data_IF_249707797789
#
_entry.id   IF_249707797789
#
_cell.length_a   1.000
_cell.length_b   1.000
_cell.length_c   1.000
_cell.angle_alpha   90.00
_cell.angle_beta   90.00
_cell.angle_gamma   90.00
#
_symmetry.space_group_name_H-M   'P 1'
#
loop_
_entity.id
_entity.type
_entity.pdbx_description
1 polymer ?
#
# COMPACT_ATOMS: atom_id res chain seq x y z
N UNK A 1 -5.10 13.04 -4.28
CA UNK A 1 -6.33 12.64 -4.38
C UNK A 1 -7.08 12.83 -2.70
N UNK A 2 -6.28 12.68 -1.66
CA UNK A 2 -7.65 12.52 -0.33
C UNK A 2 -8.06 14.22 0.11
N UNK A 3 -7.33 15.61 -0.66
CA UNK A 3 -7.93 16.90 -0.49
C UNK A 3 -9.16 16.54 -1.08
N UNK A 4 -9.62 16.78 -2.52
CA UNK A 4 -10.73 16.50 -3.26
C UNK A 4 -11.44 15.74 -2.82
N UNK A 5 -11.42 14.69 -2.03
CA UNK A 5 -12.28 14.12 -1.40
C UNK A 5 -12.56 14.43 -0.25
N UNK A 6 -12.33 14.99 0.36
CA UNK A 6 -12.56 15.87 1.33
C UNK A 6 -13.11 17.16 1.18
N UNK A 7 -12.96 17.33 -0.14
CA UNK A 7 -13.68 18.61 -0.24
C UNK A 7 -15.11 18.58 -0.28
N UNK A 8 -15.19 16.89 -1.20
CA UNK A 8 -16.54 16.45 -1.51
C UNK A 8 -17.36 16.25 -0.79
N UNK A 9 -16.75 15.91 0.62
CA UNK A 9 -17.48 16.00 1.53
C UNK A 9 -17.82 17.11 2.61
N UNK A 10 -17.62 18.24 2.23
CA UNK A 10 -17.52 19.75 2.24
C UNK A 10 -17.09 19.75 3.55
N UNK A 11 -16.05 19.32 3.84
CA UNK A 11 -14.64 19.50 4.67
C UNK A 11 -13.86 20.07 4.68
N UNK A 12 -13.98 21.31 5.28
CA UNK A 12 -12.30 22.17 5.23
C UNK A 12 -11.28 21.92 4.53
N UNK A 13 -10.03 22.28 4.40
CA UNK A 13 -8.74 21.42 4.36
C UNK A 13 -7.72 22.20 4.92
N UNK A 14 -6.59 21.15 5.51
CA UNK A 14 -5.37 22.15 6.07
C UNK A 14 -4.31 21.71 5.40
N UNK A 15 -3.37 21.22 4.42
CA UNK A 15 -2.39 21.13 4.06
C UNK A 15 -1.08 22.03 3.96
N UNK A 16 -0.01 21.55 4.20
CA UNK A 16 1.46 21.99 3.83
C UNK A 16 1.60 22.09 2.35
N UNK A 17 2.32 23.35 2.46
CA UNK A 17 2.32 24.43 0.95
C UNK A 17 3.60 23.41 0.41
N UNK A 18 3.04 22.33 -0.07
CA UNK A 18 4.11 21.42 -1.30
C UNK A 18 4.12 22.26 -2.33
N UNK A 19 5.20 21.87 -2.84
CA UNK A 19 5.87 22.47 -4.44
C UNK A 19 4.60 22.03 -5.93
N UNK A 20 4.50 20.59 -5.52
CA UNK A 20 2.90 20.32 -6.57
C UNK A 20 2.15 19.81 -5.59
N UNK A 21 0.54 19.86 -6.39
CA UNK A 21 -0.65 19.23 -5.23
C UNK A 21 -1.41 20.36 -4.40
N UNK A 22 -1.74 20.27 -3.53
CA UNK A 22 -2.03 21.02 -2.68
C UNK A 22 -2.31 22.65 -3.16
N UNK A 23 -1.55 23.55 -3.50
CA UNK A 23 -1.54 24.80 -3.93
C UNK A 23 -2.41 25.02 -5.53
N UNK A 24 -2.40 23.60 -6.28
CA UNK A 24 -3.35 23.22 -7.36
C UNK A 24 -4.76 22.94 -6.73
N UNK A 25 -4.91 22.61 -5.92
CA UNK A 25 -6.05 22.28 -5.81
C UNK A 25 -7.28 23.02 -4.63
N UNK A 26 -6.41 23.74 -3.59
CA UNK A 26 -6.86 24.75 -2.54
C UNK A 26 -6.56 26.18 -2.87
N UNK A 27 -7.71 26.90 -2.33
CA UNK A 27 -7.76 28.38 -3.05
C UNK A 27 -7.15 28.73 -1.61
N UNK A 28 -6.06 29.40 -0.75
CA UNK A 28 -5.72 29.55 0.24
C UNK A 28 -6.61 30.54 0.94
N UNK A 29 -7.33 30.18 2.01
CA UNK A 29 -7.91 31.33 3.08
C UNK A 29 -9.46 31.04 2.38
N UNK A 30 -9.70 30.58 1.37
CA UNK A 30 -11.30 30.21 0.63
C UNK A 30 -11.93 29.39 0.60
N UNK A 31 -11.28 28.23 0.05
CA UNK A 31 -11.69 26.59 0.50
C UNK A 31 -11.02 25.92 1.45
N UNK A 32 -9.85 26.05 1.99
CA UNK A 32 -8.98 25.44 2.68
C UNK A 32 -7.69 26.28 3.11
N UNK A 33 -6.59 25.81 3.75
CA UNK A 33 -5.26 26.47 4.26
C UNK A 33 -4.41 25.73 3.97
N UNK A 34 -3.32 26.45 3.42
CA UNK A 34 -1.86 26.44 2.97
C UNK A 34 -1.02 26.75 4.06
N UNK A 35 -0.47 26.14 4.88
CA UNK A 35 0.69 26.22 5.38
C UNK A 35 2.43 26.08 5.27
N UNK A 36 3.17 26.49 5.41
CA UNK A 36 4.59 26.16 5.34
C UNK A 36 5.24 24.84 5.66
N UNK A 37 5.62 24.41 4.21
CA UNK A 37 6.41 22.58 4.16
C UNK A 37 7.50 22.89 5.82
N UNK A 38 7.36 21.92 6.66
CA UNK A 38 8.10 21.86 7.89
C UNK A 38 7.87 22.71 9.39
N UNK A 39 6.76 23.23 8.93
CA UNK A 39 6.54 24.42 10.34
C UNK A 39 5.63 23.65 10.60
N UNK A 40 5.43 22.74 11.78
CA UNK A 40 4.62 21.85 12.76
C UNK A 40 3.57 23.16 13.52
N UNK A 41 4.41 24.20 13.64
CA UNK A 41 3.58 25.10 14.93
C UNK A 41 2.32 26.08 14.06
N UNK A 42 2.83 26.72 12.83
CA UNK A 42 2.21 27.26 11.81
C UNK A 42 1.06 25.84 11.54
N UNK A 43 0.78 24.70 11.00
CA UNK A 43 -0.09 23.73 11.30
C UNK A 43 -0.77 23.51 12.37
N UNK A 44 -0.39 23.35 13.74
CA UNK A 44 -0.92 23.64 14.58
C UNK A 44 -2.22 24.49 14.98
N UNK A 45 -1.22 26.06 14.70
CA UNK A 45 -2.33 27.32 14.59
C UNK A 45 -3.36 27.37 13.77
N UNK A 46 -3.03 27.12 12.94
CA UNK A 46 -3.76 26.93 11.93
C UNK A 46 -5.42 25.78 12.20
N UNK A 47 -4.98 24.71 12.36
CA UNK A 47 -6.03 23.56 13.02
C UNK A 47 -6.63 24.38 14.05
N UNK A 48 -5.62 24.83 15.17
CA UNK A 48 -6.62 25.16 16.77
C UNK A 48 -7.95 26.56 15.93
N UNK A 49 -7.09 27.54 15.25
CA UNK A 49 -8.22 28.33 14.56
C UNK A 49 -8.91 28.40 14.04
N UNK A 50 -9.08 27.16 12.89
CA UNK A 50 -10.19 26.67 12.20
C UNK A 50 -11.10 26.08 13.37
N UNK A 51 -10.65 25.18 14.29
CA UNK A 51 -11.25 24.45 15.22
C UNK A 51 -12.30 24.93 15.82
N UNK A 52 -12.23 26.23 16.20
CA UNK A 52 -12.68 27.20 17.25
C UNK A 52 -13.94 28.33 16.67
N UNK A 53 -13.46 28.03 15.25
CA UNK A 53 -14.57 29.38 14.30
C UNK A 53 -15.51 28.32 13.28
N UNK A 54 -16.52 27.99 13.89
CA UNK A 54 -17.69 27.07 13.50
C UNK A 54 -18.35 28.22 11.98
N UNK A 55 -18.77 29.33 12.30
CA UNK A 55 -19.01 29.92 10.72
C UNK A 55 -18.16 30.09 9.76
N UNK A 56 -16.66 30.17 10.40
CA UNK A 56 -15.63 30.45 8.92
C UNK A 56 -15.14 28.93 8.29
N UNK A 57 -14.97 27.71 9.70
CA UNK A 57 -15.21 26.25 8.75
C UNK A 57 -16.62 26.09 7.53
N UNK A 58 -17.98 26.60 8.32
CA UNK A 58 -18.90 26.02 7.77
C UNK A 58 -19.10 26.74 5.79
N UNK A 59 -18.81 28.11 6.03
CA UNK A 59 -18.43 29.06 4.69
C UNK A 59 -17.12 27.79 4.02
N UNK A 60 -16.09 27.74 4.45
CA UNK A 60 -14.97 26.79 3.74
C UNK A 60 -15.81 25.53 3.35
N UNK A 61 -16.34 25.35 3.74
CA UNK A 61 -17.22 23.38 3.86
C UNK A 61 -17.74 23.97 2.39
N UNK A 62 -18.39 24.94 2.48
CA UNK A 62 -19.42 25.57 0.92
C UNK A 62 -18.51 25.48 -0.01
N UNK A 63 -17.33 26.21 0.18
CA UNK A 63 -16.83 26.90 -1.14
C UNK A 63 -15.38 25.59 -1.34
N UNK A 64 -15.27 24.99 -0.49
CA UNK A 64 -14.21 23.80 -0.65
C UNK A 64 -15.18 22.14 -1.69
N UNK A 65 -16.62 22.32 -1.28
CA UNK A 65 -17.50 21.47 -1.92
C UNK A 65 -17.60 22.09 -3.07
N UNK A 66 -17.96 23.05 -3.37
CA UNK A 66 -18.18 24.24 -4.92
C UNK A 66 -16.94 23.39 -5.52
N UNK A 67 -16.01 24.14 -4.95
CA UNK A 67 -14.26 23.79 -5.74
C UNK A 67 -14.20 22.40 -6.25
N UNK A 68 -14.48 21.71 -5.65
CA UNK A 68 -14.13 20.15 -5.81
C UNK A 68 -14.98 19.81 -6.95
N UNK A 69 -15.87 20.59 -7.37
CA UNK A 69 -17.08 19.86 -8.67
C UNK A 69 -15.52 19.79 -10.06
N UNK A 70 -15.15 20.66 -10.33
CA UNK A 70 -13.79 20.86 -11.23
C UNK A 70 -13.24 19.38 -11.16
N UNK A 71 -13.19 18.74 -10.42
CA UNK A 71 -12.22 17.42 -10.00
C UNK A 71 -12.96 16.25 -9.96
N UNK A 72 -14.65 16.48 -10.88
CA UNK A 72 -15.44 15.57 -11.41
C UNK A 72 -14.70 14.37 -12.02
N UNK A 73 -14.64 13.10 -11.81
CA UNK A 73 -13.88 12.08 -12.60
C UNK A 73 -14.68 12.13 -14.54
N UNK A 74 -16.05 12.67 -14.61
CA UNK A 74 -16.91 12.60 -15.68
C UNK A 74 -16.45 13.86 -16.51
N UNK A 75 -16.35 14.89 -15.49
CA UNK A 75 -15.93 15.99 -16.43
C UNK A 75 -14.56 16.16 -16.76
N UNK A 76 -13.67 15.69 -15.90
CA UNK A 76 -12.17 15.11 -15.93
C UNK A 76 -11.57 14.66 -17.59
N UNK A 77 -12.52 13.19 -17.30
CA UNK A 77 -12.68 12.41 -18.50
C UNK A 77 -13.27 13.08 -19.68
N UNK A 78 -14.33 14.22 -20.06
CA UNK A 78 -14.77 14.99 -21.38
C UNK A 78 -13.81 15.65 -21.36
N UNK A 79 -12.88 16.01 -20.51
CA UNK A 79 -11.67 17.18 -21.04
C UNK A 79 -10.72 16.05 -21.75
N UNK A 80 -10.34 15.47 -21.15
CA UNK A 80 -9.39 14.59 -21.32
C UNK A 80 -9.76 14.24 -23.37
N UNK A 81 -10.66 13.37 -23.48
CA UNK A 81 -11.19 12.98 -24.45
C UNK A 81 -11.29 14.42 -26.12
N UNK A 82 -11.47 15.09 -25.05
CA UNK A 82 -11.43 16.23 -26.29
C UNK A 82 -10.00 16.97 -26.56
N UNK A 83 -9.13 17.11 -25.66
CA UNK A 83 -7.78 17.28 -25.37
C UNK A 83 -7.18 16.17 -26.24
N UNK A 84 -7.45 14.39 -26.41
CA UNK A 84 -7.14 13.61 -26.91
C UNK A 84 -7.60 13.61 -28.83
N UNK A 85 -8.44 14.14 -28.98
CA UNK A 85 -9.25 14.58 -30.22
C UNK A 85 -8.74 15.69 -30.92
N UNK A 86 -8.32 16.44 -30.02
CA UNK A 86 -7.41 17.58 -30.76
C UNK A 86 -5.53 17.72 -31.01
N UNK A 87 -5.24 16.58 -30.23
CA UNK A 87 -4.11 16.01 -30.26
C UNK A 87 -3.94 15.13 -31.93
N UNK A 88 -4.89 14.00 -31.57
CA UNK A 88 -5.49 12.97 -33.25
C UNK A 88 -5.24 13.91 -34.23
N UNK A 89 -6.80 15.04 -34.57
CA UNK A 89 -7.00 15.66 -35.82
C UNK A 89 -5.23 17.04 -35.63
N UNK A 90 -4.35 16.99 -35.36
CA UNK A 90 -3.27 17.74 -35.65
C UNK A 90 -2.40 16.77 -36.13
N UNK A 91 -2.39 15.32 -35.84
CA UNK A 91 -1.88 14.33 -36.54
C UNK A 91 -1.70 13.43 -37.50
N UNK A 92 -3.52 14.06 -37.86
CA UNK A 92 -4.69 13.80 -39.24
C UNK A 92 -3.97 14.88 -40.73
N UNK A 93 -3.47 16.16 -40.34
CA UNK A 93 -3.56 16.91 -40.72
C UNK A 93 -4.51 17.85 -41.39
N UNK A 94 -5.66 17.69 -39.77
CA UNK A 94 -6.61 18.68 -40.15
C UNK A 94 -6.58 19.84 -39.42
N UNK A 95 -7.14 20.72 -40.22
CA UNK A 95 -6.77 22.01 -39.20
C UNK A 95 -7.42 21.97 -38.06
N UNK A 96 -7.49 22.13 -36.71
CA UNK A 96 -8.16 22.38 -35.88
C UNK A 96 -9.13 23.43 -35.88
N UNK A 97 -10.19 23.16 -35.67
CA UNK A 97 -11.28 24.24 -35.43
C UNK A 97 -11.43 24.78 -33.83
N UNK A 98 -10.66 25.91 -33.84
CA UNK A 98 -10.13 26.80 -32.71
C UNK A 98 -12.13 26.79 -32.23
N UNK A 99 -12.32 26.29 -30.86
CA UNK A 99 -13.15 26.80 -30.51
C UNK A 99 -13.00 27.69 -29.65
N UNK A 100 -13.46 29.29 -30.13
CA UNK A 100 -13.25 30.11 -29.22
C UNK A 100 -14.34 29.76 -27.85
N UNK A 101 -13.74 29.69 -26.76
CA UNK A 101 -14.29 29.28 -25.87
C UNK A 101 -14.77 30.59 -25.11
N UNK A 102 -15.72 31.62 -24.71
CA UNK A 102 -16.19 32.64 -24.42
C UNK A 102 -15.64 32.63 -22.40
N UNK A 103 -14.49 33.11 -22.08
CA UNK A 103 -13.68 33.40 -21.26
C UNK A 103 -15.01 34.38 -20.66
N UNK A 104 -16.09 33.35 -19.89
CA UNK A 104 -16.51 34.66 -18.77
C UNK A 104 -15.63 34.75 -17.85
N UNK A 105 -15.26 35.97 -17.68
CA UNK A 105 -14.32 36.29 -16.96
C UNK A 105 -14.82 37.12 -15.60
N UNK A 106 -14.98 36.35 -14.66
CA UNK A 106 -15.49 37.09 -13.35
C UNK A 106 -14.21 37.62 -12.86
N UNK A 107 -14.36 38.87 -12.54
CA UNK A 107 -13.58 40.39 -12.29
C UNK A 107 -12.74 40.01 -11.44
N UNK A 108 -11.15 39.53 -11.79
CA UNK A 108 -10.44 39.68 -10.49
C UNK A 108 -10.18 41.32 -10.67
N UNK A 109 -10.41 41.76 -9.55
CA UNK A 109 -10.17 43.37 -8.91
C UNK A 109 -8.70 43.01 -8.56
N UNK A 110 -7.42 43.66 -9.80
CA UNK A 110 -6.25 43.44 -9.43
C UNK A 110 -5.74 43.92 -8.01
N UNK A 111 -4.72 43.51 -7.76
CA UNK A 111 -3.80 44.13 -7.09
C UNK A 111 -2.24 43.79 -7.99
N UNK A 112 -2.31 44.67 -8.92
CA UNK A 112 -0.94 44.59 -9.50
C UNK A 112 0.79 43.70 -8.84
N UNK A 113 1.30 43.21 -9.81
CA UNK A 113 2.59 43.06 -9.91
C UNK A 113 3.45 43.55 -8.66
N UNK A 114 4.50 42.65 -7.96
CA UNK A 114 5.61 43.05 -7.53
C UNK A 114 6.76 41.11 -7.93
N UNK A 115 7.68 41.78 -8.92
CA UNK A 115 8.61 41.52 -8.81
C UNK A 115 9.36 41.92 -7.90
N UNK A 116 10.47 41.07 -7.05
CA UNK A 116 11.87 41.33 -6.63
C UNK A 116 12.21 40.54 -5.14
N UNK A 117 13.18 39.33 -5.77
CA UNK A 117 13.69 38.70 -4.70
C UNK A 117 14.51 40.59 -4.73
N UNK A 118 14.47 40.71 -2.89
CA UNK A 118 15.70 41.38 -2.57
C UNK A 118 15.31 41.83 -0.73
N UNK A 119 15.89 41.33 0.00
CA UNK A 119 16.85 42.31 1.30
C UNK A 119 15.47 41.82 2.56
N UNK A 120 15.63 40.86 3.64
CA UNK A 120 15.96 41.09 4.86
C UNK A 120 15.07 41.78 5.89
N UNK A 121 14.42 41.82 6.38
CA UNK A 121 14.21 42.46 7.84
C UNK A 121 13.34 41.41 8.96
N UNK A 122 14.15 40.63 9.69
CA UNK A 122 13.67 39.98 10.87
C UNK A 122 12.64 41.18 11.75
N UNK A 123 11.52 40.66 12.04
CA UNK A 123 10.54 41.11 12.85
C UNK A 123 11.05 40.55 14.08
N UNK A 124 11.25 41.10 15.51
CA UNK A 124 11.36 41.36 16.74
C UNK A 124 10.13 40.85 17.11
N UNK A 125 9.73 40.30 17.64
CA UNK A 125 8.88 40.05 18.49
C UNK A 125 9.41 40.11 20.03
N UNK A 126 8.90 41.48 20.89
CA UNK A 126 9.87 41.17 22.21
C UNK A 126 9.25 40.31 23.54
N UNK A 127 8.39 39.73 23.24
CA UNK A 127 7.89 38.45 23.92
C UNK A 127 8.31 36.96 23.55
N UNK A 128 8.74 36.54 22.37
CA UNK A 128 9.25 35.51 21.85
C UNK A 128 10.43 34.74 22.99
N UNK A 129 11.21 35.67 23.80
CA UNK A 129 12.48 35.22 24.61
C UNK A 129 11.52 34.86 25.92
N UNK A 130 10.60 35.14 25.92
CA UNK A 130 10.12 34.83 27.48
C UNK A 130 9.32 33.59 27.45
N UNK A 131 8.58 33.34 26.14
CA UNK A 131 8.09 31.68 25.80
C UNK A 131 8.99 31.02 25.46
N UNK A 132 9.96 31.01 25.08
CA UNK A 132 10.92 30.03 24.91
C UNK A 132 11.58 29.75 26.45
N UNK A 133 11.51 30.43 27.10
CA UNK A 133 12.20 30.49 29.04
C UNK A 133 11.04 29.46 29.45
N UNK A 134 10.14 28.70 28.88
CA UNK A 134 9.26 27.58 29.81
C UNK A 134 10.07 26.30 30.02
N UNK A 135 10.76 25.63 30.78
CA UNK A 135 11.53 24.93 30.88
C UNK A 135 10.93 23.67 30.46
N UNK A 136 9.31 23.65 30.36
CA UNK A 136 9.03 22.71 29.50
C UNK A 136 9.37 22.01 28.15
N UNK A 137 9.97 23.14 27.17
CA UNK A 137 10.46 23.01 26.16
C UNK A 137 11.98 22.20 25.65
N UNK A 138 12.80 22.53 26.78
CA UNK A 138 14.41 22.76 26.99
C UNK A 138 14.65 20.99 26.88
N UNK A 139 13.71 20.09 27.34
CA UNK A 139 14.02 18.40 26.51
C UNK A 139 13.80 17.43 24.82
N UNK A 140 13.80 18.61 24.08
CA UNK A 140 13.75 18.03 22.65
C UNK A 140 14.67 19.03 21.83
N UNK A 141 15.65 19.67 21.92
CA UNK A 141 16.36 20.29 21.32
C UNK A 141 17.38 20.25 21.96
N UNK A 142 18.04 19.11 22.37
CA UNK A 142 19.65 19.10 22.31
C UNK A 142 20.37 17.81 22.03
N UNK A 143 20.57 17.63 20.43
CA UNK A 143 21.57 16.77 19.79
C UNK A 143 22.24 18.33 19.03
N UNK A 144 23.72 18.30 19.01
CA UNK A 144 24.37 19.44 18.49
C UNK A 144 24.87 18.55 17.23
N UNK A 145 24.49 18.97 16.08
CA UNK A 145 25.00 19.13 14.37
C UNK A 145 26.13 20.76 14.92
N UNK A 146 27.72 20.50 15.36
CA UNK A 146 28.62 20.67 13.88
C UNK A 146 29.76 19.54 14.36
N UNK A 147 29.96 18.46 14.29
CA UNK A 147 31.34 17.68 14.80
C UNK A 147 31.15 16.34 13.78
N UNK A 148 30.92 16.21 12.45
CA UNK A 148 31.41 15.15 11.93
C UNK A 148 31.62 15.12 10.55
N UNK A 149 32.52 16.28 10.10
CA UNK A 149 33.50 16.39 9.00
C UNK A 149 34.69 15.35 9.04
N UNK A 150 35.05 14.35 9.05
CA UNK A 150 36.12 13.57 8.50
C UNK A 150 36.17 12.02 8.54
N UNK A 151 34.95 11.36 9.78
CA UNK A 151 35.15 10.28 9.89
C UNK A 151 34.17 9.49 9.03
N UNK A 152 32.83 10.36 7.95
CA UNK A 152 32.17 9.75 7.42
C UNK A 152 32.54 9.23 6.12
N UNK A 153 33.89 10.01 5.36
CA UNK A 153 34.80 9.38 4.20
C UNK A 153 35.51 8.01 4.18
N UNK A 154 35.61 7.30 5.45
CA UNK A 154 36.15 5.93 5.63
C UNK A 154 34.69 5.31 6.16
N UNK A 155 33.53 5.81 6.71
CA UNK A 155 32.92 4.80 6.76
C UNK A 155 32.01 4.58 5.50
N UNK A 156 31.76 5.59 4.45
CA UNK A 156 31.47 5.23 3.23
C UNK A 156 32.00 4.66 2.25
N UNK A 157 33.07 4.54 2.22
CA UNK A 157 34.13 3.10 1.59
C UNK A 157 33.70 1.90 2.03
N UNK A 158 33.98 1.62 3.36
CA UNK A 158 33.37 0.57 4.02
C UNK A 158 32.35 -0.22 3.90
N UNK A 159 31.20 0.76 3.44
CA UNK A 159 29.94 0.43 3.25
C UNK A 159 29.59 -0.34 1.67
N UNK A 160 30.51 0.84 0.78
CA UNK A 160 30.72 0.67 -0.33
C UNK A 160 31.13 -0.91 -1.05
N UNK A 161 31.87 -1.57 0.20
CA UNK A 161 32.67 -2.83 -0.48
C UNK A 161 31.64 -4.12 0.48
N UNK A 162 31.20 -3.33 1.71
CA UNK A 162 29.88 -4.18 1.58
C UNK A 162 28.27 -4.23 0.83
N UNK A 163 28.76 -3.40 0.93
CA UNK A 163 27.19 -3.48 -0.24
C UNK A 163 27.37 -4.15 -1.89
N UNK A 164 28.27 -3.89 -2.54
CA UNK A 164 28.83 -5.02 -3.81
C UNK A 164 29.58 -6.04 -3.30
N UNK A 165 29.23 -6.99 -1.80
CA UNK A 165 29.14 -8.19 -1.45
C UNK A 165 27.72 -8.89 -0.96
N UNK A 166 26.99 -7.55 -0.67
CA UNK A 166 25.65 -8.38 -0.74
C UNK A 166 25.26 -8.19 -2.30
N UNK A 167 25.16 -7.13 -2.97
CA UNK A 167 25.01 -7.39 -4.39
C UNK A 167 24.82 -8.34 -5.11
N UNK A 168 26.35 -8.87 -4.65
CA UNK A 168 26.36 -10.54 -5.97
C UNK A 168 25.69 -11.90 -5.27
N UNK A 169 25.66 -11.44 -3.66
CA UNK A 169 24.39 -12.55 -3.36
C UNK A 169 23.40 -12.56 -3.64
N UNK A 170 22.72 -11.28 -3.57
CA UNK A 170 21.00 -11.41 -4.15
C UNK A 170 21.19 -11.66 -6.05
N UNK A 171 22.69 -11.56 -6.66
CA UNK A 171 22.61 -11.28 -7.94
C UNK A 171 22.94 -12.98 -8.06
N UNK A 172 23.57 -13.98 -7.49
CA UNK A 172 23.56 -15.09 -6.96
C UNK A 172 22.24 -16.10 -6.78
N UNK A 173 21.21 -15.02 -6.17
CA UNK A 173 20.09 -15.73 -6.17
C UNK A 173 19.17 -15.78 -7.17
N UNK A 174 19.44 -14.42 -7.50
CA UNK A 174 18.23 -14.15 -8.68
C UNK A 174 19.04 -15.58 -10.27
N UNK A 175 20.29 -15.81 -10.52
CA UNK A 175 20.85 -16.44 -11.53
C UNK A 175 20.51 -17.47 -11.49
N UNK A 176 20.54 -17.97 -9.68
CA UNK A 176 19.83 -19.22 -9.42
C UNK A 176 18.63 -19.64 -9.74
N UNK A 177 17.72 -18.55 -10.05
CA UNK A 177 15.73 -18.45 -9.99
C UNK A 177 15.88 -18.28 -11.49
N UNK A 178 16.77 -18.03 -12.53
CA UNK A 178 16.38 -17.88 -13.69
C UNK A 178 16.82 -19.35 -14.42
N UNK A 179 17.36 -19.97 -14.15
CA UNK A 179 18.41 -21.21 -14.35
C UNK A 179 18.05 -22.42 -13.56
N UNK A 180 16.22 -22.33 -12.94
CA UNK A 180 15.96 -23.81 -12.44
C UNK A 180 15.73 -24.80 -14.10
N UNK A 181 15.85 -25.85 -13.60
CA UNK A 181 15.92 -27.13 -14.50
C UNK A 181 14.42 -27.19 -15.16
N UNK A 182 14.34 -27.65 -16.62
CA UNK A 182 12.86 -27.15 -17.04
C UNK A 182 12.13 -28.56 -16.63
N UNK A 183 12.04 -29.12 -15.92
CA UNK A 183 11.62 -30.20 -15.54
C UNK A 183 10.92 -29.93 -14.20
N UNK A 184 10.84 -29.01 -13.41
CA UNK A 184 9.88 -28.90 -12.94
C UNK A 184 8.53 -28.97 -12.48
N UNK A 185 7.61 -29.53 -12.28
CA UNK A 185 6.16 -28.74 -12.90
C UNK A 185 5.68 -27.93 -12.20
N UNK A 186 4.95 -27.26 -13.00
CA UNK A 186 4.52 -26.07 -12.30
C UNK A 186 2.71 -26.11 -12.65
N UNK A 187 2.29 -25.36 -11.52
CA UNK A 187 0.58 -25.19 -11.32
C UNK A 187 0.26 -23.97 -10.86
N UNK A 188 -0.90 -23.17 -12.00
CA UNK A 188 -2.16 -22.52 -11.43
C UNK A 188 -2.79 -22.53 -10.23
N UNK A 189 -3.12 -21.77 -9.29
CA UNK A 189 -3.57 -21.69 -8.27
C UNK A 189 -4.40 -20.57 -7.42
N UNK A 190 -5.50 -20.57 -7.92
CA UNK A 190 -7.23 -19.65 -7.56
C UNK A 190 -7.76 -19.86 -6.32
N UNK A 191 -7.86 -19.11 -5.31
CA UNK A 191 -8.81 -18.62 -4.54
C UNK A 191 -10.20 -18.93 -5.14
N UNK A 192 -11.33 -19.58 -4.21
CA UNK A 192 -12.58 -19.97 -4.83
C UNK A 192 -13.50 -18.77 -3.60
N UNK A 193 -14.75 -17.86 -4.54
CA UNK A 193 -15.87 -17.41 -3.31
C UNK A 193 -16.23 -18.34 -2.33
N UNK A 194 -15.90 -19.56 -2.05
CA UNK A 194 -16.45 -20.02 -0.89
C UNK A 194 -15.04 -20.28 0.11
N UNK A 195 -13.92 -19.70 -0.55
CA UNK A 195 -12.73 -19.50 -0.05
C UNK A 195 -11.60 -20.84 0.20
N UNK A 196 -12.28 -21.98 -0.48
CA UNK A 196 -11.19 -23.41 -1.23
C UNK A 196 -10.59 -22.40 -1.62
N UNK A 197 -9.71 -23.27 -2.62
CA UNK A 197 -8.77 -23.61 -3.45
C UNK A 197 -8.76 -24.11 -4.88
N UNK A 198 -8.29 -23.69 -6.19
CA UNK A 198 -9.18 -24.68 -7.18
C UNK A 198 -6.90 -24.82 -8.16
N UNK A 199 -6.59 -25.62 -8.69
CA UNK A 199 -5.55 -26.11 -8.65
C UNK A 199 -5.79 -25.95 -10.47
N UNK A 200 -4.87 -25.90 -11.39
CA UNK A 200 -5.00 -26.44 -12.74
C UNK A 200 -3.48 -26.99 -13.07
N UNK A 201 -3.24 -27.78 -13.56
CA UNK A 201 -1.72 -27.92 -14.11
C UNK A 201 -1.78 -28.43 -15.75
N UNK A 202 -1.11 -28.30 -16.14
CA UNK A 202 -1.30 -29.01 -18.32
C UNK A 202 -1.15 -30.26 -17.82
N UNK A 203 -2.03 -30.60 -19.00
CA UNK A 203 -2.18 -31.72 -18.78
C UNK A 203 -1.22 -33.02 -19.18
N UNK A 204 -0.09 -32.32 -20.35
CA UNK A 204 1.16 -32.75 -20.55
C UNK A 204 2.15 -33.27 -19.52
N UNK A 205 2.29 -32.06 -18.38
CA UNK A 205 3.14 -32.52 -16.94
C UNK A 205 2.49 -33.10 -16.24
N UNK A 206 1.17 -33.88 -16.43
CA UNK A 206 0.66 -35.07 -15.54
C UNK A 206 0.39 -36.32 -15.69
N UNK A 207 0.76 -37.39 -15.42
CA UNK A 207 0.16 -38.44 -15.07
C UNK A 207 -1.12 -38.80 -14.77
N UNK A 208 -1.92 -39.83 -15.44
CA UNK A 208 -3.03 -40.23 -15.68
C UNK A 208 -3.24 -40.66 -14.19
N UNK A 209 -4.63 -39.43 -13.53
CA UNK A 209 -4.71 -40.07 -12.41
C UNK A 209 -4.07 -39.54 -11.30
N UNK A 210 -3.01 -38.11 -11.69
CA UNK A 210 -1.98 -37.54 -10.35
C UNK A 210 -2.91 -36.41 -9.70
N UNK A 211 -2.21 -36.52 -8.10
CA UNK A 211 -2.48 -35.63 -7.49
C UNK A 211 -2.26 -34.29 -7.14
N UNK A 212 -2.83 -33.58 -6.57
CA UNK A 212 -2.09 -32.31 -5.70
C UNK A 212 -2.09 -32.66 -4.26
N UNK A 213 -0.88 -32.41 -3.98
CA UNK A 213 -0.83 -33.36 -2.25
C UNK A 213 -0.14 -32.23 -2.18
N UNK A 214 -0.64 -31.52 -0.44
CA UNK A 214 -0.64 -30.42 0.32
C UNK A 214 -0.16 -31.25 1.72
N UNK A 215 1.26 -30.43 2.34
CA UNK A 215 1.56 -31.37 3.39
C UNK A 215 2.30 -30.51 4.19
N UNK A 216 1.46 -30.31 5.53
CA UNK A 216 2.63 -29.46 6.42
C UNK A 216 2.95 -30.64 7.66
N UNK A 217 4.03 -29.71 8.56
CA UNK A 217 4.46 -31.12 9.77
C UNK A 217 3.66 -32.06 10.32
N UNK A 218 2.36 -31.90 10.27
CA UNK A 218 1.60 -32.77 11.04
C UNK A 218 0.19 -33.77 10.09
N UNK A 219 -0.24 -33.10 8.86
CA UNK A 219 -0.95 -33.43 7.79
C UNK A 219 -0.47 -33.97 6.77
N UNK A 220 -1.03 -34.56 6.00
CA UNK A 220 -1.06 -34.53 4.20
C UNK A 220 -2.96 -34.23 3.86
N UNK A 221 -2.84 -33.78 2.96
CA UNK A 221 -4.23 -33.59 2.31
C UNK A 221 -4.47 -33.77 0.89
N UNK A 222 -4.90 -34.73 0.18
CA UNK A 222 -4.80 -34.97 -1.46
C UNK A 222 -5.69 -34.45 -1.94
N UNK A 223 -5.13 -33.90 -3.05
CA UNK A 223 -6.78 -33.47 -3.74
C UNK A 223 -6.38 -34.09 -5.66
N UNK A 224 -7.71 -34.99 -5.97
CA UNK A 224 -7.77 -35.61 -7.38
C UNK A 224 -8.04 -34.45 -8.58
N UNK A 225 -6.95 -34.45 -9.27
CA UNK A 225 -7.59 -34.21 -10.50
C UNK A 225 -7.93 -34.40 -11.58
N UNK A 226 -8.73 -33.97 -12.25
CA UNK A 226 -9.38 -34.64 -13.14
C UNK A 226 -9.52 -34.13 -14.87
N UNK A 227 -9.32 -34.21 -15.81
CA UNK A 227 -9.04 -33.36 -17.47
C UNK A 227 -10.40 -32.17 -17.28
N UNK A 228 -10.04 -30.85 -17.43
CA UNK A 228 -11.03 -30.35 -17.59
C UNK A 228 -11.56 -30.28 -19.41
N UNK A 229 -12.63 -29.64 -19.55
CA UNK A 229 -13.83 -29.68 -20.75
C UNK A 229 -12.50 -29.87 -22.22
N UNK A 230 -12.12 -29.14 -22.19
CA UNK A 230 -11.10 -29.40 -23.04
C UNK A 230 -9.66 -29.82 -23.41
N UNK A 231 -9.44 -30.75 -22.18
CA UNK A 231 -9.05 -31.80 -21.79
C UNK A 231 -7.45 -30.97 -22.06
N UNK A 232 -7.05 -30.18 -21.70
CA UNK A 232 -6.06 -29.34 -22.01
C UNK A 232 -5.19 -29.18 -20.63
N UNK A 233 -6.04 -29.37 -19.60
CA UNK A 233 -5.61 -29.15 -18.37
C UNK A 233 -6.21 -30.17 -17.16
N UNK A 234 -5.68 -30.61 -15.92
CA UNK A 234 -6.21 -30.67 -15.49
C UNK A 234 -6.16 -30.53 -14.00
N UNK A 235 -7.29 -30.55 -13.26
CA UNK A 235 -7.98 -29.47 -12.38
C UNK A 235 -8.44 -30.28 -11.24
N UNK A 236 -8.26 -29.39 -9.80
CA UNK A 236 -8.68 -30.45 -8.91
C UNK A 236 -9.34 -29.11 -7.91
N UNK A 237 -10.73 -29.72 -6.98
CA UNK A 237 -10.67 -28.39 -6.01
C UNK A 237 -10.43 -28.95 -4.35
N UNK A 238 -10.13 -28.11 -3.60
CA UNK A 238 -10.02 -27.73 -2.11
C UNK A 238 -10.78 -27.37 -1.35
N UNK A 239 -11.71 -27.68 -0.53
CA UNK A 239 -12.39 -27.47 -0.02
C UNK A 239 -12.36 -26.05 1.27
N UNK A 240 -12.48 -25.18 1.54
CA UNK A 240 -11.89 -24.41 3.10
C UNK A 240 -11.47 -24.90 3.94
N UNK A 241 -12.47 -25.62 4.44
CA UNK A 241 -12.85 -26.58 5.97
C UNK A 241 -11.28 -27.59 5.64
N UNK A 242 -10.66 -28.06 4.31
CA UNK A 242 -9.90 -29.03 4.29
C UNK A 242 -8.59 -28.86 4.59
N UNK A 243 -8.10 -27.61 5.33
CA UNK A 243 -6.72 -27.13 5.62
C UNK A 243 -6.59 -27.03 6.80
N UNK A 244 -6.38 -26.88 8.41
CA UNK A 244 -5.42 -27.09 9.01
C UNK A 244 -4.89 -25.52 9.31
N UNK A 245 -4.79 -24.60 9.78
CA UNK A 245 -4.14 -23.38 10.57
C UNK A 245 -2.27 -23.60 10.21
N UNK A 246 -1.74 -22.99 9.19
CA UNK A 246 -0.43 -23.26 9.13
C UNK A 246 0.03 -23.16 7.85
N UNK A 247 1.85 -23.81 7.53
CA UNK A 247 1.63 -23.67 6.26
C UNK A 247 1.88 -25.12 5.52
N UNK A 248 1.40 -24.99 4.19
CA UNK A 248 1.41 -25.71 3.40
C UNK A 248 2.36 -26.26 2.07
N UNK A 249 3.11 -26.90 2.13
CA UNK A 249 3.75 -27.27 1.13
C UNK A 249 3.34 -28.06 -0.41
N UNK A 250 3.16 -26.99 -1.20
CA UNK A 250 1.90 -28.12 -2.57
C UNK A 250 3.24 -28.76 -3.31
N UNK A 251 2.82 -29.88 -3.84
CA UNK A 251 3.71 -31.27 -4.43
C UNK A 251 2.66 -31.77 -5.70
N UNK A 252 3.31 -32.16 -6.43
CA UNK A 252 2.62 -33.05 -7.57
C UNK A 252 3.03 -34.26 -7.34
N UNK A 253 1.70 -35.30 -7.11
CA UNK A 253 1.89 -36.99 -6.92
C UNK A 253 1.70 -37.55 -8.61
N UNK A 254 2.07 -38.47 -8.77
CA UNK A 254 1.85 -39.08 -9.79
C UNK A 254 0.99 -40.62 -9.64
N UNK A 255 0.19 -41.18 -10.36
CA UNK A 255 -0.61 -42.04 -9.43
C UNK A 255 0.45 -43.38 -9.40
N UNK A 256 1.78 -43.49 -9.03
CA UNK A 256 2.26 -44.33 -8.53
C UNK A 256 3.22 -44.03 -7.06
N UNK A 257 2.92 -42.36 -6.61
CA UNK A 257 3.09 -42.16 -5.55
C UNK A 257 4.28 -41.46 -5.05
N UNK A 258 4.83 -41.20 -6.12
CA UNK A 258 6.62 -40.42 -6.69
C UNK A 258 5.86 -38.59 -6.48
N UNK A 259 6.25 -38.09 -5.53
CA UNK A 259 5.73 -36.86 -5.25
C UNK A 259 6.98 -35.32 -6.05
N UNK A 260 6.69 -34.81 -6.44
CA UNK A 260 7.55 -33.79 -7.05
C UNK A 260 7.23 -31.86 -6.53
N UNK A 261 7.87 -31.44 -6.17
CA UNK A 261 7.49 -29.79 -5.60
C UNK A 261 7.22 -29.39 -6.82
N UNK A 262 6.16 -28.42 -6.24
CA UNK A 262 5.69 -27.58 -7.91
C UNK A 262 5.82 -26.02 -7.85
N UNK A 263 6.22 -25.52 -8.76
CA UNK A 263 6.35 -24.16 -9.17
C UNK A 263 4.93 -23.36 -9.57
N UNK A 264 4.72 -22.01 -8.82
CA UNK A 264 3.43 -21.24 -8.84
C UNK A 264 3.55 -20.98 -10.59
N UNK A 265 2.69 -20.92 -11.58
CA UNK A 265 2.67 -20.19 -12.78
C UNK A 265 1.64 -19.37 -12.58
N UNK A 266 0.29 -18.97 -12.40
CA UNK A 266 -0.59 -18.08 -12.05
C UNK A 266 -1.43 -18.89 -10.66
N UNK A 267 -0.97 -17.23 -9.98
CA UNK A 267 -2.13 -17.23 -8.32
C UNK A 267 -2.50 -15.95 -8.56
N UNK A 268 -3.91 -16.39 -8.28
CA UNK A 268 -5.19 -15.30 -8.23
C UNK A 268 -6.16 -15.94 -7.17
N UNK A 269 -5.67 -14.48 -6.14
CA UNK A 269 -6.36 -14.42 -4.66
C UNK A 269 -7.16 -13.48 -4.83
N UNK A 270 -7.69 -12.66 -5.31
CA UNK A 270 -8.70 -11.37 -5.59
C UNK A 270 -9.54 -11.70 -4.82
N UNK A 271 -10.45 -12.80 -4.53
CA UNK A 271 -11.39 -13.02 -4.12
C UNK A 271 -11.11 -12.56 -2.82
N UNK A 272 -10.17 -12.52 -1.97
CA UNK A 272 -9.46 -12.11 -0.56
C UNK A 272 -9.76 -10.98 -0.22
N UNK A 273 -9.68 -9.76 -1.47
CA UNK A 273 -9.95 -8.60 -1.25
C UNK A 273 -11.57 -8.16 -1.53
N UNK A 274 -12.59 -9.25 -2.20
CA UNK A 274 -13.41 -8.37 -2.65
C UNK A 274 -14.65 -9.23 -1.94
N UNK A 275 -14.59 -9.77 -1.16
CA UNK A 275 -15.32 -10.92 0.17
C UNK A 275 -16.42 -9.87 0.70
N UNK A 276 -17.75 -10.24 -0.13
CA UNK A 276 -18.92 -9.12 -0.16
C UNK A 276 -19.22 -9.34 1.61
N UNK A 277 -18.98 -8.12 2.28
CA UNK A 277 -20.08 -8.34 3.78
C UNK A 277 -21.44 -9.46 3.83
N UNK A 278 -21.85 -9.69 2.97
CA UNK A 278 -23.33 -10.51 2.78
C UNK A 278 -23.81 -11.56 1.99
N UNK A 279 -22.64 -11.88 1.71
CA UNK A 279 -22.78 -13.55 0.89
C UNK A 279 -22.16 -14.71 1.71
N UNK A 280 -22.41 -14.95 2.82
CA UNK A 280 -21.78 -16.19 3.80
C UNK A 280 -22.85 -16.17 4.77
N UNK A 281 -24.14 -16.13 4.98
CA UNK A 281 -25.77 -16.16 5.52
C UNK A 281 -25.75 -17.52 6.48
N UNK A 282 -25.31 -17.79 7.16
CA UNK A 282 -25.50 -19.25 7.69
C UNK A 282 -24.27 -18.69 9.18
N UNK A 283 -24.66 -19.86 10.22
CA UNK A 283 -23.79 -19.78 11.34
C UNK A 283 -22.10 -20.29 10.83
N UNK A 284 -21.33 -18.49 11.42
CA UNK A 284 -20.29 -19.14 10.33
C UNK A 284 -19.22 -19.67 10.94
N UNK A 285 -18.84 -20.82 10.68
CA UNK A 285 -17.74 -21.64 11.69
C UNK A 285 -16.66 -20.85 11.91
N UNK A 286 -16.23 -19.53 11.93
CA UNK A 286 -15.50 -18.73 12.10
C UNK A 286 -14.52 -17.81 10.74
N UNK A 287 -13.66 -17.78 10.83
CA UNK A 287 -12.88 -17.40 9.47
C UNK A 287 -11.40 -18.20 9.32
N UNK A 288 -11.95 -18.57 7.79
CA UNK A 288 -10.42 -19.29 6.70
C UNK A 288 -10.28 -18.50 5.52
N UNK A 289 -9.01 -18.45 5.44
CA UNK A 289 -8.26 -17.83 4.44
C UNK A 289 -6.91 -18.38 3.80
N UNK A 290 -6.90 -19.01 2.86
CA UNK A 290 -5.62 -19.60 2.47
C UNK A 290 -4.99 -18.82 1.32
N UNK A 291 -3.63 -18.44 1.39
CA UNK A 291 -3.01 -17.09 0.53
C UNK A 291 -2.08 -18.59 -0.46
N UNK A 292 -2.30 -18.83 -1.57
CA UNK A 292 -1.40 -19.35 -2.18
C UNK A 292 -0.10 -18.44 -2.58
N UNK A 293 1.11 -19.02 -2.22
CA UNK A 293 2.62 -18.13 -2.71
C UNK A 293 3.06 -18.60 -3.13
N UNK A 294 4.64 -17.97 -3.97
CA UNK A 294 6.00 -18.32 -4.42
C UNK A 294 6.74 -18.18 -3.01
N UNK A 295 7.36 -19.58 -2.24
CA UNK A 295 7.89 -19.68 -1.99
C UNK A 295 9.69 -18.99 -1.83
N UNK A 296 10.34 -18.43 -0.89
CA UNK A 296 12.04 -17.70 -1.72
C UNK A 296 12.41 -18.50 -2.43
N UNK A 297 12.84 -20.04 -2.67
CA UNK A 297 13.24 -21.48 -3.14
C UNK A 297 12.06 -21.43 -4.24
N UNK A 298 11.29 -20.77 -4.53
CA UNK A 298 10.85 -20.51 -6.00
C UNK A 298 9.36 -21.51 -6.12
N UNK A 299 8.97 -22.45 -5.24
CA UNK A 299 8.51 -23.15 -4.77
C UNK A 299 7.06 -22.96 -4.62
N UNK A 300 5.66 -23.32 -4.77
CA UNK A 300 4.46 -23.22 -4.44
C UNK A 300 4.02 -23.88 -2.91
N UNK A 301 3.57 -22.99 -1.93
CA UNK A 301 3.24 -23.24 -1.12
C UNK A 301 1.81 -22.22 -0.64
N UNK A 302 1.24 -22.77 0.28
CA UNK A 302 -0.46 -22.14 0.75
C UNK A 302 -0.06 -21.95 2.15
N UNK A 303 -0.28 -20.74 2.76
CA UNK A 303 -0.57 -20.08 3.84
C UNK A 303 -2.30 -20.33 4.32
N UNK A 304 -2.46 -21.35 5.52
CA UNK A 304 -3.76 -21.45 5.66
C UNK A 304 -4.16 -20.81 6.89
N UNK A 305 -4.84 -19.47 7.21
CA UNK A 305 -5.24 -19.25 8.37
C UNK A 305 -6.78 -19.17 9.01
N UNK A 306 -6.73 -20.09 10.15
CA UNK A 306 -8.33 -20.76 10.20
C UNK A 306 -8.22 -20.07 11.63
N UNK A 307 -9.49 -19.67 12.43
CA UNK A 307 -10.00 -18.98 13.58
C UNK A 307 -11.33 -19.39 13.81
N UNK A 308 -11.67 -20.17 14.76
CA UNK A 308 -13.18 -20.12 14.81
C UNK A 308 -13.77 -19.28 15.46
N UNK A 309 -13.48 -18.33 15.69
CA UNK A 309 -14.11 -16.99 16.01
C UNK A 309 -13.25 -15.63 15.62
N UNK A 310 -13.38 -15.03 14.99
CA UNK A 310 -13.11 -13.82 14.47
C UNK A 310 -14.36 -12.11 14.55
N UNK A 311 -13.76 -11.38 15.31
CA UNK A 311 -14.24 -9.84 15.62
C UNK A 311 -13.73 -8.85 14.30
N UNK A 312 -14.15 -8.14 13.30
CA UNK A 312 -13.71 -7.69 12.47
C UNK A 312 -13.94 -5.85 13.01
N UNK A 313 -13.36 -5.31 13.41
CA UNK A 313 -13.87 -4.13 13.43
C UNK A 313 -13.91 -3.24 12.68
N UNK A 314 -15.36 -2.38 12.04
CA UNK A 314 -15.48 -1.76 11.52
C UNK A 314 -16.16 -0.01 11.58
N UNK A 315 -16.12 -0.22 13.11
CA UNK A 315 -15.99 1.59 13.38
C UNK A 315 -15.32 1.69 14.50
N UNK A 316 -14.77 2.80 15.04
CA UNK A 316 -14.98 3.46 15.87
C UNK A 316 -15.18 4.82 16.33
N UNK A 317 -15.67 5.24 17.46
CA UNK A 317 -16.61 6.41 17.19
C UNK A 317 -16.18 6.64 18.64
N UNK A 318 -15.30 7.90 19.02
CA UNK A 318 -15.07 8.82 19.94
C UNK A 318 -16.00 9.26 20.40
N UNK A 319 -16.53 9.55 21.38
CA UNK A 319 -17.52 10.56 22.15
C UNK A 319 -17.06 10.70 23.66
N UNK A 320 -15.86 12.12 23.82
CA UNK A 320 -15.70 12.35 24.44
C UNK A 320 -15.20 11.66 25.89
N UNK A 321 -16.52 10.64 26.76
CA UNK A 321 -15.71 9.97 27.63
C UNK A 321 -16.24 8.25 27.31
N UNK A 322 -16.72 8.44 26.04
CA UNK A 322 -16.75 6.94 25.23
C UNK A 322 -16.35 6.59 24.23
N UNK A 323 -16.26 5.47 24.21
CA UNK A 323 -15.68 4.55 22.95
C UNK A 323 -16.33 3.43 22.56
N UNK A 324 -16.99 3.58 21.25
CA UNK A 324 -18.06 2.81 20.64
C UNK A 324 -17.70 2.28 19.47
N UNK A 325 -17.74 0.33 20.06
CA UNK A 325 -16.69 0.18 18.83
C UNK A 325 -18.04 -0.87 17.81
N UNK A 326 -17.83 -0.76 16.78
CA UNK A 326 -19.00 -1.83 16.10
C UNK A 326 -17.94 -2.43 14.98
N UNK A 327 -18.57 -3.53 15.06
CA UNK A 327 -17.55 -4.69 14.18
C UNK A 327 -18.29 -6.07 14.22
N UNK A 328 -18.03 -7.00 13.22
CA UNK A 328 -19.03 -7.98 12.37
C UNK A 328 -18.41 -9.37 13.55
N UNK A 329 -19.48 -10.55 13.84
CA UNK A 329 -19.05 -11.26 14.04
C UNK A 329 -18.56 -12.65 12.99
N UNK A 330 -17.63 -13.20 13.16
CA UNK A 330 -17.71 -14.70 12.51
C UNK A 330 -17.39 -15.40 13.43
N UNK A 331 -18.55 -16.21 14.02
CA UNK A 331 -17.71 -17.58 14.81
C UNK A 331 -19.57 -17.91 15.21
N UNK A 332 -19.35 -18.88 15.72
CA UNK A 332 -20.90 -19.90 16.26
C UNK A 332 -21.38 -18.96 17.67
N UNK A 333 -22.62 -18.79 17.50
CA UNK A 333 -23.23 -18.23 18.79
C UNK A 333 -23.22 -16.64 18.38
N UNK A 334 -23.56 -16.25 19.42
CA UNK A 334 -23.36 -14.36 20.05
C UNK A 334 -22.16 -14.32 20.98
N UNK A 335 -21.49 -13.53 21.19
CA UNK A 335 -20.33 -13.09 22.36
C UNK A 335 -21.14 -13.02 23.73
N UNK A 336 -21.33 -13.16 24.88
CA UNK A 336 -21.18 -13.15 25.75
C UNK A 336 -20.98 -11.64 26.47
N UNK A 337 -19.62 -11.17 26.02
CA UNK A 337 -19.64 -9.37 26.23
C UNK A 337 -17.99 -9.37 25.29
N UNK A 338 -17.95 -8.18 25.39
CA UNK A 338 -16.24 -7.84 24.98
C UNK A 338 -15.50 -6.85 25.79
N UNK A 339 -14.23 -7.34 26.16
CA UNK A 339 -13.74 -6.41 26.39
C UNK A 339 -12.68 -5.42 25.50
N UNK A 340 -12.14 -4.41 25.75
CA UNK A 340 -11.31 -3.81 25.06
C UNK A 340 -10.59 -3.83 26.24
N UNK A 341 -8.51 -3.81 25.30
CA UNK A 341 -7.63 -3.87 26.43
C UNK A 341 -6.63 -2.94 25.35
N UNK A 342 -6.76 -1.68 25.75
CA UNK A 342 -5.27 -1.00 25.09
C UNK A 342 -4.24 -1.77 25.67
N UNK A 343 -3.38 -2.02 24.43
CA UNK A 343 -2.28 -2.66 24.00
C UNK A 343 -0.89 -1.16 23.86
N UNK A 344 -0.23 -0.69 24.86
CA UNK A 344 0.70 -0.07 24.19
C UNK A 344 1.75 -0.35 22.75
N UNK A 345 1.74 0.07 22.01
CA UNK A 345 2.32 -0.95 21.04
C UNK A 345 3.25 0.54 20.12
N UNK A 346 4.89 0.26 20.34
CA UNK A 346 5.63 1.23 19.07
C UNK A 346 5.35 0.64 18.11
N UNK A 347 4.56 1.39 16.66
CA UNK A 347 4.73 0.92 15.44
C UNK A 347 6.31 1.33 15.33
N UNK A 348 7.06 0.65 14.96
CA UNK A 348 8.21 0.75 14.01
C UNK A 348 8.32 0.60 12.62
N UNK A 349 8.58 1.74 11.98
CA UNK A 349 8.09 2.22 10.44
C UNK A 349 9.42 2.08 9.77
N UNK A 350 9.31 2.17 8.06
CA UNK A 350 10.12 2.67 7.26
C UNK A 350 9.59 3.15 6.32
N UNK A 351 10.00 4.39 5.54
CA UNK A 351 9.39 4.98 4.53
C UNK A 351 10.70 5.23 3.19
N UNK A 352 10.61 4.36 2.38
CA UNK A 352 11.80 4.36 1.23
C UNK A 352 10.90 5.07 -0.21
N UNK A 353 11.54 6.21 -0.65
CA UNK A 353 11.31 6.97 -1.49
C UNK A 353 11.51 6.64 -2.78
N UNK A 354 11.08 5.94 -3.84
CA UNK A 354 11.49 5.27 -5.40
C UNK A 354 12.47 5.72 -6.24
N UNK A 355 12.30 7.34 -5.96
CA UNK A 355 13.04 8.29 -6.85
C UNK A 355 14.71 8.33 -6.41
N UNK A 356 14.54 8.79 -4.47
CA UNK A 356 15.70 8.49 -3.67
C UNK A 356 16.73 7.39 -4.56
N UNK A 357 18.06 8.21 -4.65
CA UNK A 357 18.96 7.07 -5.24
C UNK A 357 19.80 5.67 -3.81
N UNK A 358 19.36 5.92 -3.07
CA UNK A 358 19.72 5.39 -1.35
C UNK A 358 18.18 4.43 -1.78
N UNK A 359 17.78 4.49 -2.16
CA UNK A 359 16.23 3.05 -1.57
C UNK A 359 16.82 1.94 -1.55
N UNK A 360 17.58 1.30 -2.81
CA UNK A 360 18.14 0.10 -3.21
C UNK A 360 19.06 -0.48 -1.87
N UNK A 361 19.83 0.38 -0.64
CA UNK A 361 20.59 0.42 -0.06
C UNK A 361 19.62 0.38 1.74
N UNK A 362 18.42 1.27 1.21
CA UNK A 362 17.36 0.96 2.63
C UNK A 362 16.44 -0.06 2.11
N UNK A 363 15.71 -0.83 1.16
CA UNK A 363 15.15 -1.97 0.71
C UNK A 363 15.69 -2.92 1.20
N UNK A 364 17.50 -2.99 1.15
CA UNK A 364 18.68 -4.42 1.37
C UNK A 364 18.72 -4.24 2.67
N UNK A 365 18.80 -3.30 3.45
CA UNK A 365 18.50 -2.81 5.22
C UNK A 365 17.08 -3.65 5.45
N UNK A 366 16.32 -3.13 5.18
CA UNK A 366 14.75 -3.84 5.29
C UNK A 366 14.65 -5.29 5.53
N UNK A 367 14.87 -5.82 4.22
CA UNK A 367 15.21 -7.07 3.93
C UNK A 367 16.21 -8.23 4.44
N UNK A 368 17.56 -7.35 5.04
CA UNK A 368 18.44 -8.09 6.01
C UNK A 368 17.89 -8.55 7.58
N UNK A 369 17.55 -7.38 7.88
CA UNK A 369 16.73 -7.30 9.46
C UNK A 369 15.60 -7.70 9.52
N UNK A 370 14.43 -7.19 8.70
CA UNK A 370 13.22 -7.93 8.73
C UNK A 370 12.42 -7.03 10.04
N UNK A 371 13.03 -6.17 10.87
CA UNK A 371 12.89 -5.62 12.17
C UNK A 371 11.49 -4.43 12.19
N UNK A 372 10.98 -4.31 11.11
CA UNK A 372 9.93 -3.23 10.99
C UNK A 372 8.99 -3.56 10.83
N UNK A 373 7.45 -3.27 11.70
CA UNK A 373 6.64 -3.64 11.77
C UNK A 373 5.78 -3.39 10.03
N UNK A 374 5.86 -2.04 9.61
CA UNK A 374 5.11 -1.61 8.01
C UNK A 374 6.55 -1.23 7.65
N UNK A 375 6.58 -0.98 6.22
CA UNK A 375 7.08 0.18 5.32
C UNK A 375 6.14 0.47 4.36
N UNK A 376 6.28 1.76 3.76
CA UNK A 376 5.83 2.50 3.05
C UNK A 376 6.74 2.53 1.79
N UNK A 377 6.06 2.52 0.44
CA UNK A 377 6.82 2.48 -0.65
C UNK A 377 6.26 3.76 -1.47
N UNK A 378 6.88 5.00 -1.11
CA UNK A 378 6.29 6.16 -1.73
C UNK A 378 7.11 6.36 -3.16
N UNK A 379 6.31 7.19 -4.03
CA UNK A 379 6.86 7.18 -5.42
C UNK A 379 6.62 8.55 -6.08
N UNK A 380 6.37 9.52 -5.30
CA UNK A 380 5.49 11.00 -5.11
C UNK A 380 6.38 11.78 -6.43
N UNK A 381 8.07 11.50 -6.79
CA UNK A 381 8.44 12.21 -7.54
C UNK A 381 8.63 11.58 -8.96
N UNK A 382 8.28 10.30 -9.06
CA UNK A 382 8.16 9.52 -10.08
C UNK A 382 8.06 9.68 -11.66
N UNK A 383 8.84 9.40 -12.81
CA UNK A 383 8.16 9.72 -14.13
C UNK A 383 8.36 8.30 -14.90
N UNK A 384 7.20 8.39 -16.05
CA UNK A 384 7.16 6.42 -16.71
C UNK A 384 7.97 5.92 -17.26
N UNK A 385 9.78 7.23 -17.74
CA UNK A 385 10.76 6.51 -17.55
C UNK A 385 11.48 6.03 -16.77
N UNK A 386 11.35 6.16 -15.33
CA UNK A 386 11.74 5.19 -14.25
C UNK A 386 10.85 3.99 -13.70
N UNK A 387 9.47 4.07 -14.37
CA UNK A 387 9.00 2.86 -13.60
C UNK A 387 10.21 1.67 -14.29
N UNK A 388 10.65 1.25 -15.67
CA UNK A 388 11.19 0.68 -15.69
C UNK A 388 12.29 -0.16 -14.15
N UNK A 389 13.08 1.01 -14.04
CA UNK A 389 14.06 0.88 -13.16
C UNK A 389 13.70 0.53 -11.66
N UNK A 390 12.42 1.29 -11.67
CA UNK A 390 11.88 1.34 -9.84
C UNK A 390 11.44 -0.21 -9.96
N UNK A 391 11.15 -1.26 -11.05
CA UNK A 391 10.32 -2.35 -10.90
C UNK A 391 11.57 -3.40 -11.30
N UNK A 392 12.56 -3.05 -11.21
CA UNK A 392 13.69 -3.85 -10.83
C UNK A 392 14.10 -4.32 -9.97
N UNK A 393 13.80 -2.98 -9.11
CA UNK A 393 14.37 -2.74 -7.29
C UNK A 393 13.13 -3.63 -6.28
N UNK A 394 12.27 -3.24 -6.99
CA UNK A 394 11.19 -3.42 -6.20
C UNK A 394 10.37 -4.87 -6.11
N UNK A 395 10.13 -5.80 -7.83
CA UNK A 395 9.99 -6.88 -7.85
C UNK A 395 10.64 -8.08 -6.87
N UNK A 396 12.34 -7.74 -6.92
CA UNK A 396 12.98 -8.92 -6.58
C UNK A 396 12.89 -8.39 -4.54
N UNK A 397 12.89 -7.02 -4.20
CA UNK A 397 12.57 -6.86 -3.00
C UNK A 397 11.20 -7.03 -2.39
N UNK A 398 10.03 -7.14 -3.30
CA UNK A 398 9.12 -7.67 -2.64
C UNK A 398 8.53 -9.13 -2.78
N UNK A 399 9.48 -9.92 -3.65
CA UNK A 399 9.08 -11.22 -4.15
C UNK A 399 10.11 -11.55 -2.62
N UNK A 400 11.47 -11.79 -2.26
CA UNK A 400 11.72 -12.02 -1.05
C UNK A 400 11.30 -11.73 0.27
N UNK A 401 11.01 -10.48 0.67
CA UNK A 401 10.63 -9.96 1.68
C UNK A 401 9.37 -10.17 1.95
N UNK A 402 8.67 -11.13 1.28
CA UNK A 402 7.31 -11.94 1.48
C UNK A 402 7.36 -13.17 1.34
N UNK A 403 6.80 -14.03 1.80
CA UNK A 403 5.55 -13.79 2.71
C UNK A 403 6.43 -13.62 4.33
N UNK A 404 6.39 -12.88 5.08
CA UNK A 404 6.77 -13.16 6.47
C UNK A 404 5.72 -13.95 7.38
N UNK A 405 6.29 -14.73 8.01
CA UNK A 405 5.72 -15.62 9.21
C UNK A 405 5.29 -14.68 10.01
N UNK A 406 3.77 -14.76 9.96
CA UNK A 406 3.27 -13.80 11.17
C UNK A 406 3.62 -14.03 12.67
N UNK A 407 3.44 -13.62 13.42
CA UNK A 407 4.26 -14.01 15.39
C UNK A 407 3.43 -14.56 15.96
N UNK A 408 1.99 -14.50 15.39
CA UNK A 408 1.32 -15.68 15.79
C UNK A 408 1.38 -17.49 15.10
N UNK A 409 2.13 -17.18 14.44
CA UNK A 409 2.30 -18.46 13.67
C UNK A 409 3.05 -19.44 15.08
N UNK A 410 2.40 -20.37 14.91
CA UNK A 410 3.15 -21.36 16.38
C UNK A 410 3.24 -22.76 14.77
N UNK A 411 4.77 -23.26 15.50
CA UNK A 411 5.39 -24.24 14.55
C UNK A 411 4.89 -25.33 15.48
#
# INVERSE_FOLDING_TARGET
MTIVEAMRLGLPVVSTDCPVGPREIIDDGEDGLLVPSDDLDAYAVALRTRMRNDDLRARMAKMALANSARFDPAHLAAQFADDCAEVLAVRRGETPRHRRTGRRGTPRRGLTRSMLARGGELFREPDLVRTLADPLLRGIAGNDLPRRASVGALVRLARIRRARATSTRLQQAIRRRVSGPADVPAADCRVLPHLGLRWSVDAAACSPGAWVVLRNTREVVQVSLGPSNDGLRHVGTLDADALSEGRWNVYLADGKGARRRVRPQRLDSRVLTDCPDDGLAGERSGVRAHVPYRTTDGFLAVRSWVRAAHAEVRRIVLDGETVTIAFSWYGPGTPDGAVLRRRPGELEYAIAELSHPDTPARLAHLLARRDRHVFCLNDAFSTEEDLAAQLSILTPFLDTYFPVASPWEKG
#
